data_IF_889679021312
#
_entry.id   IF_889679021312
#
_cell.length_a   1.000
_cell.length_b   1.000
_cell.length_c   1.000
_cell.angle_alpha   90.00
_cell.angle_beta   90.00
_cell.angle_gamma   90.00
#
_symmetry.space_group_name_H-M   'P 1'
#
loop_
_entity.id
_entity.type
_entity.pdbx_description
1 polymer ?
#
# COMPACT_ATOMS: atom_id res chain seq x y z
N UNK A 1 5.81 -18.34 -0.04
CA UNK A 1 7.18 -18.83 -0.99
C UNK A 1 6.72 -18.87 -2.37
N UNK A 2 5.62 -20.10 -2.65
CA UNK A 2 5.31 -20.19 -3.96
C UNK A 2 4.55 -18.91 -4.82
N UNK A 3 3.74 -17.83 -3.94
CA UNK A 3 3.30 -16.61 -4.32
C UNK A 3 4.23 -15.90 -5.16
N UNK A 4 5.40 -15.35 -4.09
CA UNK A 4 6.57 -14.75 -4.25
C UNK A 4 7.59 -15.67 -5.92
N UNK A 5 7.71 -16.40 -6.12
CA UNK A 5 8.25 -16.95 -7.63
C UNK A 5 6.74 -16.64 -8.75
N UNK A 6 5.89 -16.94 -8.40
CA UNK A 6 4.90 -17.12 -9.27
C UNK A 6 4.75 -15.55 -10.03
N UNK A 7 4.74 -14.50 -9.13
CA UNK A 7 4.86 -12.91 -8.85
C UNK A 7 6.48 -12.58 -10.57
N UNK A 8 7.28 -13.34 -10.14
CA UNK A 8 8.40 -13.17 -10.65
C UNK A 8 8.16 -13.46 -12.08
N UNK A 9 7.47 -14.84 -12.30
CA UNK A 9 8.09 -15.39 -13.19
C UNK A 9 6.83 -14.84 -14.31
N UNK A 10 5.49 -13.91 -13.98
CA UNK A 10 4.63 -13.30 -14.76
C UNK A 10 4.99 -11.82 -15.25
N UNK A 11 6.26 -11.56 -14.76
CA UNK A 11 7.23 -10.56 -15.49
C UNK A 11 7.51 -10.85 -16.86
N UNK A 12 8.15 -12.15 -16.95
CA UNK A 12 8.93 -12.78 -18.13
C UNK A 12 8.28 -12.65 -19.43
N UNK A 13 6.88 -12.52 -19.38
CA UNK A 13 5.54 -12.95 -20.00
C UNK A 13 6.10 -12.35 -21.19
N UNK A 14 6.35 -10.75 -20.99
CA UNK A 14 6.83 -9.64 -22.20
C UNK A 14 8.30 -9.95 -22.86
N UNK A 15 8.90 -11.00 -22.66
CA UNK A 15 10.65 -11.23 -22.41
C UNK A 15 10.44 -11.93 -23.63
N UNK A 16 11.42 -11.48 -24.58
CA UNK A 16 11.80 -12.24 -25.20
C UNK A 16 12.16 -13.34 -25.91
N UNK A 17 11.79 -14.34 -26.82
CA UNK A 17 12.30 -15.79 -26.20
C UNK A 17 14.52 -15.73 -26.28
N UNK A 18 15.12 -15.48 -27.12
CA UNK A 18 16.74 -15.37 -27.43
C UNK A 18 16.90 -14.58 -25.45
N UNK A 19 16.64 -13.58 -24.86
CA UNK A 19 17.04 -13.17 -23.32
C UNK A 19 15.81 -14.08 -22.38
N UNK A 20 15.08 -15.08 -22.85
CA UNK A 20 14.53 -15.92 -22.03
C UNK A 20 15.60 -17.52 -22.18
N UNK A 21 16.24 -17.77 -23.20
CA UNK A 21 17.35 -18.78 -23.52
C UNK A 21 18.87 -18.63 -22.94
N UNK A 22 18.91 -17.60 -23.43
CA UNK A 22 20.17 -17.10 -22.66
C UNK A 22 20.35 -15.66 -21.94
N UNK A 23 19.96 -15.72 -20.48
CA UNK A 23 19.98 -14.58 -19.89
C UNK A 23 21.34 -13.74 -19.82
N UNK A 24 22.65 -14.87 -19.57
CA UNK A 24 23.77 -14.20 -18.97
C UNK A 24 24.60 -13.68 -20.46
N UNK A 25 23.95 -13.69 -21.56
CA UNK A 25 24.59 -13.44 -22.74
C UNK A 25 24.45 -11.39 -23.24
N UNK A 26 22.85 -11.17 -22.47
CA UNK A 26 22.08 -9.92 -22.64
C UNK A 26 21.74 -9.47 -21.50
N UNK A 27 22.82 -8.87 -20.73
CA UNK A 27 21.96 -8.48 -19.64
C UNK A 27 21.63 -7.25 -19.50
N UNK A 28 21.47 -6.30 -20.45
CA UNK A 28 20.61 -5.18 -20.67
C UNK A 28 20.19 -5.37 -21.80
N UNK A 29 19.40 -6.73 -22.08
CA UNK A 29 18.24 -6.90 -23.26
C UNK A 29 18.98 -6.30 -24.62
N UNK A 30 18.57 -6.29 -25.55
CA UNK A 30 18.44 -6.12 -27.12
C UNK A 30 17.36 -4.83 -27.88
N UNK A 31 17.56 -4.55 -28.42
CA UNK A 31 16.74 -3.13 -29.37
C UNK A 31 15.29 -4.43 -30.14
N UNK A 32 15.88 -5.78 -30.32
CA UNK A 32 15.15 -6.79 -30.81
C UNK A 32 14.17 -7.26 -30.56
N UNK A 33 14.93 -7.47 -28.74
CA UNK A 33 14.26 -7.76 -27.08
C UNK A 33 12.92 -6.87 -27.38
N UNK A 34 13.35 -5.59 -27.46
CA UNK A 34 12.29 -4.75 -27.11
C UNK A 34 11.07 -4.76 -28.70
N UNK A 35 11.50 -4.91 -29.56
CA UNK A 35 10.40 -5.22 -30.86
C UNK A 35 9.59 -6.24 -30.62
N UNK A 36 9.96 -7.46 -29.92
CA UNK A 36 9.20 -8.44 -28.85
C UNK A 36 8.05 -8.20 -28.14
N UNK A 37 8.74 -7.57 -27.16
CA UNK A 37 7.89 -7.26 -26.11
C UNK A 37 6.90 -6.05 -26.54
N UNK A 38 7.13 -5.30 -27.48
CA UNK A 38 6.06 -4.38 -27.94
C UNK A 38 5.09 -4.66 -28.75
N UNK A 39 5.46 -5.97 -29.40
CA UNK A 39 4.23 -6.99 -29.97
C UNK A 39 3.61 -7.69 -28.70
N UNK A 40 3.93 -7.98 -27.48
CA UNK A 40 2.92 -8.79 -26.13
C UNK A 40 2.08 -7.23 -26.33
N UNK A 41 2.79 -6.34 -25.57
CA UNK A 41 1.78 -5.45 -25.20
C UNK A 41 0.77 -4.94 -26.15
N UNK A 42 1.22 -4.52 -27.46
CA UNK A 42 0.61 -4.11 -28.59
C UNK A 42 -0.65 -5.22 -28.69
N UNK A 43 -0.64 -6.51 -28.67
CA UNK A 43 -1.76 -7.83 -28.54
C UNK A 43 -2.07 -7.39 -27.22
N UNK A 44 -1.84 -7.21 -25.63
CA UNK A 44 -2.61 -7.09 -24.66
C UNK A 44 -3.57 -6.10 -24.65
N UNK A 45 -3.12 -4.75 -25.26
CA UNK A 45 -3.96 -3.05 -25.88
C UNK A 45 -4.97 -3.77 -26.63
N UNK A 46 -5.06 -4.23 -27.27
CA UNK A 46 -5.59 -4.51 -28.40
C UNK A 46 -6.95 -5.19 -27.86
N UNK A 47 -6.69 -6.52 -27.43
CA UNK A 47 -7.13 -7.85 -26.90
C UNK A 47 -8.24 -7.52 -25.61
N UNK A 48 -7.29 -6.37 -25.01
CA UNK A 48 -7.62 -6.11 -23.12
C UNK A 48 -7.59 -7.48 -22.14
N UNK A 49 -6.68 -8.25 -22.64
CA UNK A 49 -6.56 -9.67 -22.35
C UNK A 49 -4.96 -9.73 -21.70
N UNK A 50 -4.64 -10.63 -21.05
CA UNK A 50 -3.38 -10.60 -20.36
C UNK A 50 -2.52 -11.18 -21.87
N UNK A 51 -1.09 -11.01 -21.73
CA UNK A 51 -0.50 -11.00 -22.50
C UNK A 51 0.23 -12.60 -23.36
N UNK A 52 -0.62 -13.24 -22.84
CA UNK A 52 -1.19 -14.69 -23.66
C UNK A 52 -3.25 -15.24 -23.88
N UNK A 53 -3.29 -13.77 -24.29
CA UNK A 53 -5.04 -14.37 -24.17
C UNK A 53 -5.88 -14.41 -22.41
N UNK A 54 -6.57 -15.38 -22.98
CA UNK A 54 -7.48 -16.13 -22.00
C UNK A 54 -6.93 -17.92 -21.73
N UNK A 55 -5.46 -18.00 -22.35
CA UNK A 55 -4.87 -19.07 -22.08
C UNK A 55 -4.88 -19.95 -20.33
N UNK A 56 -5.71 -21.01 -20.33
CA UNK A 56 -6.06 -21.27 -19.14
C UNK A 56 -4.22 -22.22 -18.35
N UNK A 57 -3.16 -21.57 -18.59
CA UNK A 57 -2.13 -21.98 -18.18
C UNK A 57 -1.07 -21.26 -17.45
N UNK A 58 -0.58 -21.63 -16.48
CA UNK A 58 0.21 -21.03 -15.39
C UNK A 58 1.52 -19.99 -15.70
N UNK A 59 1.98 -18.88 -15.76
CA UNK A 59 3.39 -18.51 -16.51
C UNK A 59 4.47 -19.05 -16.50
N UNK A 60 4.74 -20.50 -15.83
CA UNK A 60 5.63 -20.96 -15.76
C UNK A 60 5.85 -22.05 -17.14
N UNK A 61 4.49 -22.59 -17.75
CA UNK A 61 4.46 -23.74 -18.55
C UNK A 61 4.14 -22.63 -19.77
N UNK A 62 3.55 -21.63 -19.71
CA UNK A 62 3.97 -20.75 -20.62
C UNK A 62 5.30 -20.28 -21.56
N UNK A 63 6.32 -19.73 -20.46
CA UNK A 63 7.65 -19.23 -20.72
C UNK A 63 8.36 -20.86 -21.29
N UNK A 64 7.97 -21.86 -20.75
CA UNK A 64 8.76 -23.05 -20.68
C UNK A 64 8.64 -23.77 -22.50
N UNK A 65 7.01 -23.24 -23.30
CA UNK A 65 6.33 -23.49 -24.54
C UNK A 65 7.55 -22.42 -25.45
N UNK A 66 7.17 -21.20 -25.13
CA UNK A 66 7.88 -20.22 -25.70
C UNK A 66 9.56 -20.52 -25.65
N UNK A 67 10.12 -21.03 -25.13
CA UNK A 67 11.55 -21.49 -24.88
C UNK A 67 11.78 -22.45 -25.27
N UNK A 68 11.12 -23.78 -25.59
CA UNK A 68 10.99 -24.71 -26.76
C UNK A 68 11.18 -24.44 -28.05
N UNK A 69 10.63 -23.21 -28.43
CA UNK A 69 10.46 -22.95 -30.00
C UNK A 69 9.55 -23.49 -30.88
N UNK A 70 9.51 -24.19 -32.35
CA UNK A 70 8.64 -24.66 -33.25
C UNK A 70 8.43 -26.00 -33.12
N UNK A 71 7.48 -26.63 -32.26
CA UNK A 71 6.95 -28.09 -32.39
C UNK A 71 7.46 -28.97 -33.27
N UNK A 72 7.84 -29.63 -33.25
CA UNK A 72 9.22 -30.86 -34.10
C UNK A 72 8.56 -31.25 -35.17
N UNK A 73 6.89 -31.33 -35.12
CA UNK A 73 6.19 -31.77 -35.64
C UNK A 73 5.69 -31.21 -36.89
N UNK A 74 5.05 -29.85 -36.27
CA UNK A 74 4.41 -29.03 -37.30
C UNK A 74 5.45 -28.13 -38.02
N UNK A 75 5.99 -27.40 -36.76
CA UNK A 75 7.08 -26.06 -37.17
C UNK A 75 6.09 -24.82 -36.55
N UNK A 76 5.15 -25.57 -35.71
CA UNK A 76 4.52 -24.01 -34.95
C UNK A 76 5.49 -23.74 -34.51
N UNK A 77 4.79 -22.19 -33.81
CA UNK A 77 5.90 -21.93 -32.62
C UNK A 77 4.40 -21.20 -31.73
N UNK A 78 4.83 -21.52 -30.17
CA UNK A 78 3.54 -20.91 -29.38
C UNK A 78 3.71 -19.23 -29.17
N UNK A 79 2.33 -18.96 -29.54
CA UNK A 79 2.30 -17.71 -29.53
C UNK A 79 0.86 -17.15 -29.28
N UNK A 80 0.48 -15.84 -28.57
CA UNK A 80 -0.91 -15.72 -28.17
C UNK A 80 -1.72 -16.09 -29.68
N UNK A 81 -2.98 -16.40 -28.92
CA UNK A 81 -3.93 -16.44 -30.66
C UNK A 81 -4.05 -15.40 -31.11
N UNK A 82 -4.40 -15.33 -32.38
CA UNK A 82 -4.93 -14.40 -33.35
C UNK A 82 -6.75 -14.29 -33.92
N UNK A 83 -6.71 -15.63 -33.46
CA UNK A 83 -8.13 -16.19 -34.09
C UNK A 83 -9.27 -15.61 -33.76
N UNK A 84 -10.15 -14.75 -32.47
CA UNK A 84 -10.89 -13.97 -32.21
C UNK A 84 -10.76 -12.31 -32.27
N UNK A 85 -9.93 -11.99 -33.48
CA UNK A 85 -9.49 -10.17 -33.48
C UNK A 85 -10.17 -10.29 -34.78
N UNK A 86 -11.22 -8.89 -34.70
CA UNK A 86 -11.54 -8.26 -35.73
C UNK A 86 -10.99 -6.88 -35.78
N UNK A 87 -9.40 -7.24 -36.48
CA UNK A 87 -9.21 -5.81 -36.71
C UNK A 87 -8.44 -5.50 -38.07
N UNK A 88 -7.95 -4.63 -38.53
CA UNK A 88 -7.70 -4.81 -39.35
C UNK A 88 -6.07 -5.29 -40.15
N UNK A 89 -5.97 -6.47 -40.79
CA UNK A 89 -4.88 -7.02 -41.25
C UNK A 89 -3.71 -6.85 -41.28
N UNK A 90 -3.15 -5.42 -41.32
CA UNK A 90 -1.80 -4.72 -41.29
C UNK A 90 -1.62 -4.59 -40.04
N UNK A 91 -2.19 -4.56 -38.54
CA UNK A 91 -2.23 -4.75 -37.81
C UNK A 91 -1.43 -5.83 -36.96
N UNK A 92 -2.61 -7.05 -37.69
CA UNK A 92 -2.39 -8.21 -37.23
C UNK A 92 -1.15 -8.63 -37.54
N UNK A 93 -0.63 -8.33 -38.94
CA UNK A 93 0.10 -8.79 -40.37
C UNK A 93 1.38 -7.93 -39.45
N UNK A 94 1.36 -6.53 -38.94
CA UNK A 94 2.51 -6.13 -37.81
C UNK A 94 3.05 -7.05 -36.48
N UNK A 95 1.94 -7.18 -35.88
CA UNK A 95 2.01 -8.04 -34.33
C UNK A 95 3.06 -9.47 -35.21
N UNK A 96 2.66 -10.33 -35.95
CA UNK A 96 2.93 -11.58 -36.36
C UNK A 96 4.10 -10.97 -36.69
N UNK A 97 4.83 -10.26 -37.34
CA UNK A 97 6.36 -9.84 -37.93
C UNK A 97 7.38 -9.16 -36.57
N UNK A 98 6.66 -8.66 -35.10
CA UNK A 98 7.72 -8.05 -34.10
C UNK A 98 7.97 -9.30 -33.36
N UNK A 99 7.05 -10.39 -32.74
CA UNK A 99 7.54 -11.24 -32.57
C UNK A 99 7.86 -12.82 -33.00
N UNK A 100 8.78 -12.63 -34.05
CA UNK A 100 9.39 -13.46 -35.02
C UNK A 100 10.29 -14.39 -34.37
N UNK A 101 10.75 -15.77 -33.93
CA UNK A 101 11.61 -16.46 -33.60
C UNK A 101 13.04 -15.99 -33.62
N UNK A 102 13.39 -15.39 -35.17
CA UNK A 102 14.47 -14.88 -35.26
C UNK A 102 14.37 -13.37 -34.87
N UNK A 103 15.74 -12.91 -34.10
CA UNK A 103 15.66 -11.66 -33.67
C UNK A 103 16.05 -10.84 -35.27
N UNK A 104 16.85 -11.47 -36.52
CA UNK A 104 16.94 -10.39 -36.94
C UNK A 104 16.25 -10.17 -38.23
N UNK A 105 14.96 -11.20 -38.36
CA UNK A 105 13.95 -10.94 -39.17
C UNK A 105 12.84 -9.94 -38.57
N UNK A 106 12.88 -9.53 -36.99
CA UNK A 106 11.66 -8.78 -36.66
C UNK A 106 11.86 -6.86 -37.24
N UNK A 107 11.18 -6.41 -38.06
CA UNK A 107 11.33 -5.19 -38.29
C UNK A 107 12.04 -4.01 -37.29
N UNK A 108 11.53 -3.06 -37.68
CA UNK A 108 12.93 -2.18 -36.66
C UNK A 108 11.19 -1.21 -36.44
N UNK A 109 11.49 0.13 -35.07
CA UNK A 109 10.47 0.36 -34.97
C UNK A 109 10.15 1.76 -36.27
N UNK A 110 11.12 2.16 -36.52
CA UNK A 110 10.36 3.33 -37.94
C UNK A 110 9.91 2.65 -38.76
N UNK A 111 10.13 1.43 -39.07
CA UNK A 111 9.29 0.25 -40.14
C UNK A 111 7.36 0.15 -39.54
N UNK A 112 7.78 0.16 -38.03
CA UNK A 112 6.46 -0.99 -37.32
C UNK A 112 5.89 0.71 -37.30
N UNK A 113 6.27 1.87 -37.15
CA UNK A 113 5.02 3.07 -37.02
C UNK A 113 4.70 3.37 -38.26
N UNK A 114 5.70 3.32 -39.70
CA UNK A 114 5.06 4.05 -40.69
C UNK A 114 3.78 2.55 -41.20
N UNK A 115 4.04 1.38 -41.00
CA UNK A 115 2.71 0.32 -40.94
C UNK A 115 1.63 0.90 -40.21
N UNK A 116 1.76 1.55 -38.95
CA UNK A 116 0.96 1.28 -38.12
C UNK A 116 0.39 2.96 -37.97
N UNK A 117 1.10 4.10 -39.05
CA UNK A 117 0.56 5.04 -39.09
C UNK A 117 -0.96 5.04 -39.63
N UNK A 118 -1.64 3.96 -40.58
CA UNK A 118 -3.43 4.24 -40.75
C UNK A 118 -4.08 4.10 -39.50
N UNK A 119 -3.66 3.47 -38.48
CA UNK A 119 -4.52 3.24 -36.80
C UNK A 119 -4.90 4.57 -36.35
N UNK A 120 -4.24 5.47 -37.17
CA UNK A 120 -4.45 7.44 -36.62
C UNK A 120 -5.47 7.57 -37.26
N UNK A 121 -5.43 7.08 -38.61
CA UNK A 121 -6.77 7.99 -40.05
C UNK A 121 -8.21 7.22 -39.55
N UNK A 122 -8.52 6.05 -39.09
CA UNK A 122 -9.67 5.83 -38.40
C UNK A 122 -9.89 6.58 -37.19
N UNK A 123 -9.16 7.17 -36.49
CA UNK A 123 -8.84 7.69 -35.06
C UNK A 123 -9.65 8.96 -34.97
N UNK A 124 -10.85 9.20 -35.35
CA UNK A 124 -11.68 10.66 -35.30
C UNK A 124 -12.96 10.08 -34.55
N UNK A 125 -13.16 10.83 -33.27
CA UNK A 125 -14.14 11.16 -32.60
C UNK A 125 -15.15 10.34 -31.48
N UNK A 126 -15.31 9.25 -31.67
CA UNK A 126 -16.31 8.40 -30.72
C UNK A 126 -15.94 7.70 -29.93
N UNK A 127 -14.93 6.70 -29.84
CA UNK A 127 -14.60 5.56 -28.70
C UNK A 127 -13.80 5.83 -27.93
N UNK A 128 -12.28 6.76 -28.34
CA UNK A 128 -11.39 6.90 -27.83
C UNK A 128 -11.57 8.33 -26.30
N UNK A 129 -12.57 9.06 -27.59
CA UNK A 129 -12.77 9.87 -26.40
C UNK A 129 -13.46 9.88 -25.39
N UNK A 130 -14.62 8.58 -25.41
CA UNK A 130 -15.38 8.53 -24.26
C UNK A 130 -14.48 7.37 -23.12
N UNK A 131 -13.77 6.63 -23.98
CA UNK A 131 -12.94 5.84 -22.95
C UNK A 131 -11.83 7.33 -22.31
N UNK A 132 -11.32 7.84 -22.52
CA UNK A 132 -10.53 9.38 -21.94
C UNK A 132 -11.60 9.71 -21.06
N UNK A 133 -12.96 10.25 -21.30
CA UNK A 133 -13.74 11.00 -20.48
C UNK A 133 -14.14 9.85 -19.40
N UNK A 134 -14.07 8.95 -19.67
CA UNK A 134 -14.63 7.62 -18.86
C UNK A 134 -13.70 7.40 -17.65
N UNK A 135 -12.06 7.35 -18.21
CA UNK A 135 -11.24 7.37 -17.50
C UNK A 135 -11.02 8.61 -16.40
N UNK A 136 -11.03 10.02 -17.09
CA UNK A 136 -11.56 11.05 -16.13
C UNK A 136 -12.28 10.71 -15.12
N UNK A 137 -13.11 10.45 -15.08
CA UNK A 137 -14.35 10.21 -14.09
C UNK A 137 -14.06 9.30 -12.82
N UNK A 138 -13.63 8.26 -13.78
CA UNK A 138 -12.30 7.37 -12.58
C UNK A 138 -11.48 7.61 -11.69
N UNK A 139 -10.95 8.44 -12.01
CA UNK A 139 -9.94 8.83 -11.54
C UNK A 139 -10.33 10.28 -10.68
N UNK A 140 -11.41 10.79 -11.32
CA UNK A 140 -11.47 11.97 -10.11
C UNK A 140 -12.67 11.54 -8.88
N UNK A 141 -13.35 10.32 -9.51
CA UNK A 141 -14.04 9.63 -8.26
C UNK A 141 -13.40 8.71 -6.95
N UNK A 142 -12.10 8.62 -7.83
CA UNK A 142 -11.12 7.88 -6.96
C UNK A 142 -10.29 8.67 -5.95
N UNK A 143 -10.17 9.62 -6.50
CA UNK A 143 -9.56 10.98 -5.65
C UNK A 143 -10.15 11.32 -4.67
N UNK A 144 -11.64 11.85 -4.74
CA UNK A 144 -12.60 11.41 -3.95
C UNK A 144 -13.04 11.09 -2.77
N UNK A 145 -13.02 9.79 -3.27
CA UNK A 145 -12.90 8.37 -2.43
C UNK A 145 -12.21 7.95 -1.58
N UNK A 146 -10.90 8.55 -1.93
CA UNK A 146 -9.32 8.32 -1.36
C UNK A 146 -9.31 9.71 -0.31
N UNK A 147 -10.06 10.78 -1.12
CA UNK A 147 -9.68 11.85 0.31
C UNK A 147 -11.00 11.74 1.16
N UNK A 148 -11.78 11.44 0.95
CA UNK A 148 -13.07 10.86 2.10
C UNK A 148 -12.27 9.67 3.02
N UNK A 149 -12.11 8.68 2.09
CA UNK A 149 -11.04 7.60 3.33
C UNK A 149 -10.13 8.07 4.30
N UNK A 150 -9.24 9.10 4.21
CA UNK A 150 -8.43 9.63 4.43
C UNK A 150 -8.55 10.67 5.41
N UNK A 151 -9.48 11.29 4.99
CA UNK A 151 -10.26 12.46 6.27
C UNK A 151 -11.25 11.36 7.50
N UNK A 152 -11.98 10.23 7.23
CA UNK A 152 -12.37 9.41 8.04
C UNK A 152 -11.38 8.51 8.95
N UNK A 153 -9.72 8.48 8.53
CA UNK A 153 -9.26 7.80 8.91
C UNK A 153 -8.62 8.62 10.13
N UNK A 154 -8.12 9.64 9.32
CA UNK A 154 -7.71 11.36 10.27
C UNK A 154 -8.50 11.59 11.34
N UNK A 155 -10.08 11.23 11.69
CA UNK A 155 -10.98 11.41 12.87
C UNK A 155 -10.46 10.49 13.48
N UNK A 156 -10.89 9.06 13.04
CA UNK A 156 -10.67 8.13 14.18
C UNK A 156 -9.14 8.28 14.68
N UNK A 157 -8.44 8.99 14.25
CA UNK A 157 -6.86 8.73 14.65
C UNK A 157 -7.10 9.75 16.06
N UNK A 158 -7.59 10.76 15.50
CA UNK A 158 -8.16 11.87 16.63
C UNK A 158 -8.27 11.77 17.79
N UNK A 159 -9.29 10.72 17.44
CA UNK A 159 -10.34 10.49 18.37
C UNK A 159 -9.62 9.64 19.50
N UNK A 160 -8.80 8.39 18.95
CA UNK A 160 -7.62 7.19 19.25
C UNK A 160 -6.91 8.00 20.51
N UNK A 161 -6.27 9.28 19.80
CA UNK A 161 -5.35 9.75 20.55
C UNK A 161 -5.58 10.81 21.84
N UNK A 162 -7.04 11.17 21.42
CA UNK A 162 -7.35 12.14 22.55
C UNK A 162 -8.31 11.47 23.92
N UNK A 163 -8.49 9.96 23.17
CA UNK A 163 -8.53 9.31 23.96
C UNK A 163 -7.78 8.40 25.10
N UNK A 164 -6.24 8.22 24.66
CA UNK A 164 -4.94 7.81 25.17
C UNK A 164 -4.55 9.02 26.25
N UNK A 165 -4.37 10.15 25.34
CA UNK A 165 -4.19 11.37 26.66
C UNK A 165 -5.39 11.32 27.40
N UNK A 166 -6.48 11.18 27.53
CA UNK A 166 -7.36 10.85 29.13
C UNK A 166 -7.45 9.81 29.93
N UNK A 167 -6.57 8.93 29.39
CA UNK A 167 -6.20 7.77 30.51
C UNK A 167 -4.87 7.54 30.28
N UNK A 168 -3.77 8.43 30.06
CA UNK A 168 -2.58 8.30 30.18
C UNK A 168 -1.96 9.59 30.26
N UNK A 169 -0.91 9.65 31.07
CA UNK A 169 -0.30 10.75 31.23
C UNK A 169 0.58 11.24 29.85
N UNK A 170 0.79 12.78 29.72
CA UNK A 170 1.27 12.93 27.87
C UNK A 170 2.26 12.24 27.61
N UNK A 171 3.51 11.88 28.54
CA UNK A 171 4.57 11.27 28.04
C UNK A 171 4.55 9.91 28.22
N UNK A 172 4.02 9.36 28.83
CA UNK A 172 3.58 7.54 28.59
C UNK A 172 2.78 7.54 27.12
N UNK A 173 1.79 8.48 26.67
CA UNK A 173 0.84 8.05 25.45
C UNK A 173 2.11 8.91 24.72
N UNK A 174 2.70 9.50 24.31
CA UNK A 174 3.97 9.34 23.57
C UNK A 174 4.69 8.81 22.95
N UNK A 175 5.29 8.00 24.01
CA UNK A 175 6.20 6.56 24.10
C UNK A 175 5.25 5.69 23.75
N UNK A 176 4.07 5.15 23.87
CA UNK A 176 3.39 4.23 23.44
C UNK A 176 2.57 4.81 21.71
N UNK A 177 2.22 5.67 21.44
CA UNK A 177 2.22 6.40 19.99
C UNK A 177 3.56 5.79 19.18
N UNK A 178 4.67 6.05 19.61
CA UNK A 178 5.93 5.43 18.96
C UNK A 178 6.00 4.35 18.75
N UNK A 179 5.77 3.23 19.34
CA UNK A 179 5.30 1.91 19.54
C UNK A 179 6.76 1.40 20.53
N UNK A 180 7.28 2.54 21.52
CA UNK A 180 8.41 2.30 22.55
C UNK A 180 7.33 1.55 23.44
N UNK A 181 8.43 0.49 24.33
CA UNK A 181 8.65 0.33 25.75
C UNK A 181 8.56 0.96 26.74
N UNK A 182 7.43 1.22 27.60
CA UNK A 182 7.30 2.17 28.86
C UNK A 182 7.78 1.12 29.81
N UNK A 183 9.52 1.73 29.82
CA UNK A 183 10.25 1.61 30.68
C UNK A 183 10.27 1.75 32.49
N UNK A 184 9.51 1.06 33.40
CA UNK A 184 9.71 1.74 34.71
C UNK A 184 10.68 2.67 35.09
N UNK A 185 10.63 3.57 35.88
CA UNK A 185 11.29 4.76 36.03
C UNK A 185 11.56 4.40 37.41
N UNK A 186 13.30 4.40 37.84
CA UNK A 186 13.67 4.02 39.20
C UNK A 186 14.14 5.23 39.65
N UNK A 187 13.77 5.94 40.85
CA UNK A 187 14.55 7.18 41.66
C UNK A 187 15.27 6.61 42.48
N UNK A 188 16.52 7.29 42.84
CA UNK A 188 17.26 7.27 44.00
C UNK A 188 16.89 8.04 44.86
N UNK A 189 15.56 8.98 45.12
CA UNK A 189 15.26 10.11 46.42
C UNK A 189 13.79 10.28 45.26
N UNK A 190 12.75 9.96 46.47
CA UNK A 190 11.65 10.49 45.91
C UNK A 190 10.81 11.40 46.96
N UNK A 191 10.00 12.17 47.12
CA UNK A 191 9.12 12.70 48.12
C UNK A 191 7.68 12.66 47.93
N UNK A 192 7.08 11.95 49.02
CA UNK A 192 5.87 11.29 48.73
C UNK A 192 5.05 12.29 49.73
N UNK A 193 3.91 12.81 49.40
CA UNK A 193 2.58 13.20 49.63
C UNK A 193 1.87 12.45 50.23
N UNK A 194 1.24 12.25 51.22
CA UNK A 194 -0.11 11.34 51.72
C UNK A 194 -1.02 12.43 51.76
N UNK A 195 -1.88 12.42 51.35
CA UNK A 195 -3.53 13.53 51.40
C UNK A 195 -4.37 12.55 51.89
N UNK A 196 -5.39 12.83 52.37
CA UNK A 196 -6.65 11.49 52.85
C UNK A 196 -7.75 12.92 52.12
N UNK A 197 -9.11 12.35 52.28
CA UNK A 197 -9.89 13.25 51.93
C UNK A 197 -10.90 12.66 52.68
N UNK A 198 -10.93 13.68 53.86
CA UNK A 198 -12.24 13.23 54.67
C UNK A 198 -13.33 13.41 54.02
N UNK A 199 -14.31 12.18 54.22
CA UNK A 199 -15.47 11.73 53.88
C UNK A 199 -15.76 11.33 52.64
N UNK A 200 -14.19 10.76 51.85
CA UNK A 200 -14.39 10.31 50.70
C UNK A 200 -15.68 8.67 50.56
N UNK A 201 -15.14 7.95 51.61
CA UNK A 201 -15.65 7.24 51.75
C UNK A 201 -17.51 7.06 52.00
N UNK A 202 -18.62 8.30 53.49
CA UNK A 202 -19.33 8.26 52.77
C UNK A 202 -19.78 8.77 51.53
N UNK A 203 -19.41 9.95 50.90
CA UNK A 203 -19.46 10.30 49.62
C UNK A 203 -19.64 9.61 48.66
N UNK A 204 -18.83 8.47 48.68
CA UNK A 204 -19.04 7.05 47.83
C UNK A 204 -19.87 6.19 47.81
N UNK A 205 -20.17 6.02 48.95
CA UNK A 205 -21.14 5.13 49.24
C UNK A 205 -22.85 5.53 48.79
N UNK A 206 -22.83 6.79 48.76
CA UNK A 206 -24.25 7.63 48.54
C UNK A 206 -23.87 7.59 47.09
N UNK A 207 -23.00 8.00 46.28
CA UNK A 207 -23.14 8.24 44.84
C UNK A 207 -23.02 7.52 43.97
N UNK A 208 -23.02 7.62 42.21
CA UNK A 208 -23.09 6.18 41.68
C UNK A 208 -21.73 6.24 41.00
N UNK A 209 -21.21 5.12 40.78
CA UNK A 209 -19.86 4.76 40.25
C UNK A 209 -19.73 6.05 39.21
N UNK A 210 -20.16 6.39 38.31
CA UNK A 210 -19.92 6.99 37.22
C UNK A 210 -19.54 8.56 37.89
N UNK A 211 -20.17 8.89 38.93
CA UNK A 211 -19.82 10.25 39.62
C UNK A 211 -18.97 10.10 40.53
N UNK A 212 -18.59 9.28 41.24
CA UNK A 212 -17.29 9.07 42.00
C UNK A 212 -15.79 8.59 41.09
N UNK A 213 -16.06 7.88 39.91
CA UNK A 213 -14.93 8.25 38.61
C UNK A 213 -14.85 9.28 38.66
N UNK A 214 -15.89 10.39 38.20
CA UNK A 214 -15.76 11.72 37.65
C UNK A 214 -15.22 12.72 38.97
N UNK A 215 -15.74 12.45 40.11
CA UNK A 215 -14.70 13.09 41.50
C UNK A 215 -13.12 13.14 41.70
N UNK A 216 -13.09 11.58 41.15
CA UNK A 216 -11.57 11.38 41.09
C UNK A 216 -10.85 11.98 40.41
N UNK A 217 -11.80 11.62 39.46
CA UNK A 217 -10.76 12.51 37.67
C UNK A 217 -10.18 14.15 38.36
N UNK A 218 -11.43 14.59 38.56
CA UNK A 218 -11.53 16.24 39.68
C UNK A 218 -9.96 16.34 40.19
N UNK A 219 -10.06 15.20 41.07
CA UNK A 219 -8.82 15.41 42.61
C UNK A 219 -7.41 15.07 41.76
N UNK A 220 -7.49 14.17 41.12
CA UNK A 220 -6.02 13.78 40.29
C UNK A 220 -5.96 15.11 39.26
N UNK A 221 -6.70 16.02 38.68
CA UNK A 221 -6.23 17.04 37.38
C UNK A 221 -5.92 18.35 38.75
N UNK A 222 -6.65 18.56 40.23
CA UNK A 222 -6.26 19.39 40.79
C UNK A 222 -5.40 19.69 41.58
N UNK A 223 -5.02 18.15 42.01
CA UNK A 223 -3.64 17.18 42.64
C UNK A 223 -2.56 17.94 41.51
N UNK A 224 -2.69 17.84 40.16
CA UNK A 224 -1.86 17.75 39.63
C UNK A 224 -1.35 19.43 39.22
N UNK A 225 -2.54 20.56 39.36
CA UNK A 225 -2.38 22.02 39.08
C UNK A 225 -1.74 22.24 40.19
N UNK A 226 -1.65 21.77 41.03
CA UNK A 226 -0.78 22.04 42.63
C UNK A 226 0.46 22.28 42.45
N UNK A 227 0.83 20.74 41.94
CA UNK A 227 2.28 19.90 41.96
C UNK A 227 2.72 21.25 40.63
N UNK A 228 2.43 21.62 39.57
CA UNK A 228 2.72 22.52 39.14
C UNK A 228 3.12 24.10 39.69
N UNK A 229 1.91 24.65 40.81
CA UNK A 229 2.18 25.69 41.30
C UNK A 229 2.63 25.67 42.56
N UNK A 230 3.52 24.52 43.24
CA UNK A 230 4.58 24.57 44.22
C UNK A 230 5.67 24.22 43.50
N UNK A 231 6.04 23.59 42.26
CA UNK A 231 6.85 23.70 41.36
C UNK A 231 7.82 24.37 40.99
N UNK A 232 7.23 25.84 41.11
CA UNK A 232 7.80 26.99 39.98
C UNK A 232 8.73 27.06 39.59
N UNK A 233 8.68 27.53 38.46
CA UNK A 233 9.71 27.24 36.86
C UNK A 233 10.97 27.15 36.87
N UNK A 234 11.56 27.63 38.23
CA UNK A 234 13.43 27.67 38.80
C UNK A 234 13.82 26.70 39.64
N UNK A 235 14.55 25.43 38.06
CA UNK A 235 15.60 25.42 38.45
C UNK A 235 16.41 24.62 39.49
N UNK A 236 16.49 23.57 40.46
CA UNK A 236 17.40 22.45 40.74
C UNK A 236 16.70 21.64 41.15
N UNK A 237 16.84 20.24 40.75
CA UNK A 237 16.26 18.54 41.09
C UNK A 237 15.10 19.14 41.84
N UNK A 238 13.74 18.60 40.94
CA UNK A 238 12.48 18.49 41.77
C UNK A 238 12.77 16.87 41.88
N UNK A 239 12.97 16.74 43.59
CA UNK A 239 12.90 15.20 43.85
C UNK A 239 11.33 14.90 43.37
N UNK A 240 11.72 13.58 42.48
CA UNK A 240 10.19 13.49 42.02
C UNK A 240 9.11 13.09 43.21
N UNK A 241 7.83 13.95 43.27
CA UNK A 241 6.86 14.71 44.25
C UNK A 241 5.31 13.75 43.65
N UNK A 242 5.60 12.15 44.65
CA UNK A 242 4.32 11.61 44.19
C UNK A 242 3.39 11.98 44.93
N UNK A 243 2.34 12.74 44.54
CA UNK A 243 0.79 12.66 45.49
C UNK A 243 0.51 11.07 45.37
N UNK A 244 -0.28 10.65 46.63
CA UNK A 244 -0.40 9.59 47.15
C UNK A 244 -2.29 10.03 47.84
N UNK A 245 -3.13 9.88 47.12
CA UNK A 245 -4.64 9.66 47.28
C UNK A 245 -4.65 8.57 47.84
N UNK A 246 -5.43 8.30 49.59
CA UNK A 246 -6.04 7.30 49.87
C UNK A 246 -7.45 7.50 50.10
N UNK A 247 -7.94 6.71 49.57
CA UNK A 247 -9.67 6.40 49.58
C UNK A 247 -10.07 5.67 50.59
N UNK A 248 -9.24 5.04 51.82
CA UNK A 248 -9.95 3.84 52.38
C UNK A 248 -8.37 3.94 53.03
N UNK A 249 -8.25 3.43 54.79
CA UNK A 249 -9.43 3.82 55.53
C UNK A 249 -8.58 4.27 57.38
N UNK A 250 -9.53 5.00 57.34
CA UNK A 250 -9.28 5.06 58.73
C UNK A 250 -10.74 4.98 59.62
N UNK A 251 -11.10 3.48 60.12
CA UNK A 251 -12.02 2.91 60.97
C UNK A 251 -11.39 3.18 62.09
N UNK A 252 -11.58 3.98 63.06
CA UNK A 252 -10.96 4.74 64.41
C UNK A 252 -11.87 4.92 65.18
#
# INVERSE_FOLDING_TARGET
MEKVLSSSLSELLWKALELLRHPSLFPKGTPKGDVYSFSIILYEIILRKGPYGCINLPAEEIIIKVKEGPDKTDGTVFRPSLEEIDIQDYVLITITECWEENPDKRPDFRIIKEKLKNMRDGMKSNIMDNMIEMMERYANNLEVLVDDRTAQLAEEQSRTEALLHRMLPKSVAQQLMRGEAVIPESFDAVTIYFSDIVGFTEMSATSTPMEVCSYQHFLVEAASNLRCHFLGDGESDPHHLFLVLSGCLSSS
#
